data_IF_665659820387
#
_entry.id   IF_665659820387
#
_cell.length_a   1.000
_cell.length_b   1.000
_cell.length_c   1.000
_cell.angle_alpha   90.00
_cell.angle_beta   90.00
_cell.angle_gamma   90.00
#
_symmetry.space_group_name_H-M   'P 1'
#
loop_
_entity.id
_entity.type
_entity.pdbx_description
1 polymer ?
#
# COMPACT_ATOMS: atom_id res chain seq x y z
N UNK A 1 7.59 -7.90 -31.58
CA UNK A 1 7.67 -8.39 -30.45
C UNK A 1 6.54 -9.10 -29.52
N UNK A 2 6.26 -9.84 -29.35
CA UNK A 2 5.68 -10.99 -28.86
C UNK A 2 4.87 -10.58 -27.26
N UNK A 3 3.55 -9.70 -27.30
CA UNK A 3 4.08 -9.38 -25.49
C UNK A 3 2.89 -10.66 -24.70
N UNK A 4 4.06 -10.79 -23.86
CA UNK A 4 4.08 -12.09 -22.95
C UNK A 4 2.56 -11.54 -22.09
N UNK A 5 1.41 -12.55 -22.87
CA UNK A 5 0.03 -12.16 -21.91
C UNK A 5 0.31 -12.73 -20.74
N UNK A 6 0.67 -12.37 -19.80
CA UNK A 6 0.91 -13.05 -17.96
C UNK A 6 -0.31 -13.48 -17.90
N UNK A 7 -0.53 -15.25 -17.73
CA UNK A 7 -1.63 -16.19 -17.62
C UNK A 7 -1.47 -16.27 -16.33
N UNK A 8 -2.49 -15.07 -15.68
CA UNK A 8 -2.80 -15.34 -14.06
C UNK A 8 -4.44 -15.25 -14.12
N UNK A 9 -4.72 -16.18 -13.23
CA UNK A 9 -6.22 -16.13 -13.20
C UNK A 9 -6.54 -14.75 -12.12
N UNK A 10 -7.75 -14.31 -12.53
CA UNK A 10 -8.31 -13.12 -11.39
C UNK A 10 -7.88 -13.86 -10.31
N UNK A 11 -8.71 -14.91 -9.74
CA UNK A 11 -8.62 -15.60 -8.20
C UNK A 11 -7.45 -15.71 -7.74
N UNK A 12 -6.21 -16.07 -8.46
CA UNK A 12 -4.56 -16.17 -7.86
C UNK A 12 -4.40 -14.51 -7.35
N UNK A 13 -4.61 -13.19 -8.58
CA UNK A 13 -4.63 -11.97 -8.16
C UNK A 13 -5.00 -11.67 -7.37
N UNK A 14 -6.48 -11.90 -7.06
CA UNK A 14 -7.27 -11.85 -5.52
C UNK A 14 -6.59 -11.95 -4.37
N UNK A 15 -6.39 -13.14 -4.44
CA UNK A 15 -5.66 -14.01 -3.07
C UNK A 15 -4.61 -13.47 -2.75
N UNK A 16 -3.90 -13.28 -3.54
CA UNK A 16 -2.15 -12.38 -3.50
C UNK A 16 -2.56 -11.40 -2.64
N UNK A 17 -3.68 -10.51 -3.25
CA UNK A 17 -3.89 -8.81 -2.44
C UNK A 17 -4.27 -9.02 -1.37
N UNK A 18 -5.30 -10.00 -1.43
CA UNK A 18 -5.76 -10.26 0.06
C UNK A 18 -4.82 -10.43 1.14
N UNK A 19 -3.54 -11.23 0.59
CA UNK A 19 -2.68 -12.05 1.45
C UNK A 19 -1.75 -10.98 1.93
N UNK A 20 -1.38 -9.76 1.10
CA UNK A 20 -0.92 -8.55 1.28
C UNK A 20 -1.46 -7.67 2.21
N UNK A 21 -2.62 -7.23 1.79
CA UNK A 21 -3.39 -6.82 2.95
C UNK A 21 -3.45 -6.91 4.05
N UNK A 22 -3.36 -8.20 4.69
CA UNK A 22 -3.28 -8.99 5.77
C UNK A 22 -1.93 -8.83 6.34
N UNK A 23 -0.69 -8.76 5.60
CA UNK A 23 0.62 -8.17 6.22
C UNK A 23 0.46 -6.87 6.16
N UNK A 24 -0.35 -5.91 6.17
CA UNK A 24 -0.11 -4.83 6.29
C UNK A 24 0.00 -3.82 5.22
N UNK A 25 0.20 -4.13 4.09
CA UNK A 25 -0.09 -3.10 2.96
C UNK A 25 -1.81 -2.55 2.32
N UNK A 26 -1.37 -1.03 2.73
CA UNK A 26 -2.71 -0.50 3.05
C UNK A 26 -3.23 -0.49 1.20
N UNK A 27 -4.38 -1.07 0.65
CA UNK A 27 -4.86 -1.00 0.07
C UNK A 27 -5.83 -0.28 -0.22
N UNK A 28 -6.10 0.60 -1.40
CA UNK A 28 -7.75 1.21 -0.67
C UNK A 28 -8.54 1.42 -2.22
N UNK A 29 -7.99 1.05 -3.58
CA UNK A 29 -8.65 0.51 -4.40
C UNK A 29 -8.18 -0.76 -5.58
N UNK A 30 -8.44 -1.92 -5.85
CA UNK A 30 -7.73 -2.48 -6.85
C UNK A 30 -8.82 -2.67 -8.43
N UNK A 31 -8.25 -2.38 -9.75
CA UNK A 31 -8.77 -2.65 -10.83
C UNK A 31 -8.15 -3.42 -11.84
N UNK A 32 -9.09 -4.49 -11.97
CA UNK A 32 -7.90 -5.71 -12.59
C UNK A 32 -8.86 -5.63 -13.83
N UNK A 33 -7.95 -4.80 -15.42
CA UNK A 33 -8.74 -4.97 -16.68
C UNK A 33 -7.69 -5.22 -17.86
N UNK A 34 -8.22 -6.19 -18.96
CA UNK A 34 -7.40 -6.68 -19.23
C UNK A 34 -5.67 -7.28 -19.68
N UNK A 35 -5.40 -7.83 -18.96
CA UNK A 35 -4.38 -8.14 -17.99
C UNK A 35 -3.98 -7.50 -17.62
N UNK A 36 -4.04 -6.18 -16.78
CA UNK A 36 -3.53 -4.93 -16.05
C UNK A 36 -3.93 -5.12 -14.82
N UNK A 37 -3.32 -5.16 -13.86
CA UNK A 37 -3.49 -5.02 -12.28
C UNK A 37 -2.94 -3.50 -12.08
N UNK A 38 -4.47 -2.60 -11.73
CA UNK A 38 -3.87 -1.17 -11.08
C UNK A 38 -4.43 -1.26 -9.75
N UNK A 39 -3.30 -1.13 -8.65
CA UNK A 39 -3.51 -0.88 -7.21
C UNK A 39 -3.44 0.62 -7.02
N UNK A 40 -4.05 1.08 -6.19
CA UNK A 40 -4.35 2.25 -5.65
C UNK A 40 -3.98 1.79 -3.87
N UNK A 41 -3.11 2.59 -3.64
CA UNK A 41 -2.88 2.41 -1.93
C UNK A 41 -2.81 3.50 -1.39
N UNK A 42 -4.02 3.49 0.00
CA UNK A 42 -3.52 5.02 0.28
C UNK A 42 -2.33 5.22 1.11
N UNK A 43 -1.67 6.14 0.92
CA UNK A 43 -0.69 6.44 1.99
C UNK A 43 -1.61 6.95 3.04
N UNK A 44 -1.05 6.25 4.47
CA UNK A 44 -1.25 6.59 5.67
C UNK A 44 -0.85 7.74 5.67
N UNK A 45 -1.44 8.75 6.14
CA UNK A 45 -1.53 9.99 5.89
C UNK A 45 -0.86 10.04 7.35
N UNK A 46 0.11 10.68 7.37
CA UNK A 46 1.11 11.08 8.79
C UNK A 46 0.58 12.08 9.14
N UNK A 47 -0.72 11.67 10.61
CA UNK A 47 -1.03 12.56 11.08
C UNK A 47 -0.05 14.07 11.02
N UNK A 48 -0.54 15.37 11.01
CA UNK A 48 0.04 16.55 10.98
C UNK A 48 0.84 16.47 12.27
N UNK A 49 2.23 16.69 12.48
CA UNK A 49 2.61 16.53 13.72
C UNK A 49 2.52 17.96 14.52
N UNK A 50 1.22 17.63 15.88
CA UNK A 50 1.72 18.55 16.94
C UNK A 50 2.81 19.18 17.23
N UNK A 51 2.68 20.37 17.68
CA UNK A 51 3.50 21.39 18.43
C UNK A 51 3.69 20.61 19.80
N UNK A 52 3.24 19.89 20.80
CA UNK A 52 3.37 18.71 21.42
C UNK A 52 4.19 17.44 20.81
N UNK A 53 4.01 16.86 20.11
CA UNK A 53 5.14 15.86 19.29
C UNK A 53 6.38 16.33 19.06
N UNK A 54 6.48 17.61 18.81
CA UNK A 54 7.64 18.18 18.01
C UNK A 54 8.51 18.57 19.29
N UNK A 55 8.20 19.10 20.14
CA UNK A 55 8.38 18.99 21.58
C UNK A 55 9.15 17.99 22.13
N UNK A 56 8.46 16.88 22.04
CA UNK A 56 8.33 15.80 22.88
C UNK A 56 9.84 15.35 21.77
N UNK A 57 9.93 14.78 20.78
CA UNK A 57 11.04 14.40 20.17
C UNK A 57 12.35 15.20 20.18
N UNK A 58 12.31 16.46 20.33
CA UNK A 58 13.08 17.42 20.78
C UNK A 58 13.83 17.29 22.09
N UNK A 59 13.06 17.08 22.95
CA UNK A 59 13.83 16.75 24.46
C UNK A 59 14.44 15.52 24.65
N UNK A 60 13.03 14.25 23.62
CA UNK A 60 13.95 13.15 23.83
C UNK A 60 15.16 12.42 23.52
N UNK A 61 15.49 13.61 22.14
CA UNK A 61 16.99 13.47 21.58
C UNK A 61 18.04 14.39 22.69
N UNK A 62 17.64 15.11 23.60
CA UNK A 62 18.32 15.89 24.47
C UNK A 62 18.84 15.27 25.94
N UNK A 63 18.48 14.15 26.59
CA UNK A 63 18.74 13.44 27.17
C UNK A 63 20.01 12.23 26.81
#
# INVERSE_FOLDING_TARGET
>A
MAKLQATWRKVDVTRAITAAMAGGLNVSRVEIENGRIILISTQAVQAAETELDVWERDRARKA
#
